data_IF_968907098670
#
_entry.id   IF_968907098670
#
_cell.length_a   1.000
_cell.length_b   1.000
_cell.length_c   1.000
_cell.angle_alpha   90.00
_cell.angle_beta   90.00
_cell.angle_gamma   90.00
#
_symmetry.space_group_name_H-M   'P 1'
#
loop_
_entity.id
_entity.type
_entity.pdbx_description
1 polymer ?
#
# COMPACT_ATOMS: atom_id res chain seq x y z
N UNK A 1 28.00 67.17 69.25
CA UNK A 1 28.62 66.69 68.51
C UNK A 1 28.47 65.61 67.70
N UNK A 2 28.74 64.44 68.81
CA UNK A 2 28.94 63.42 68.70
C UNK A 2 27.86 62.45 68.50
N UNK A 3 26.50 62.96 68.57
CA UNK A 3 25.44 62.23 67.96
C UNK A 3 24.79 62.63 66.83
N UNK A 4 25.25 63.77 66.41
CA UNK A 4 25.02 64.06 65.01
C UNK A 4 26.11 63.57 63.91
N UNK A 5 26.82 63.26 64.73
CA UNK A 5 28.15 62.26 63.60
C UNK A 5 27.83 60.89 63.42
N UNK A 6 27.09 60.14 64.41
CA UNK A 6 26.40 59.08 64.62
C UNK A 6 24.98 58.98 63.38
N UNK A 7 24.50 59.85 63.78
CA UNK A 7 22.77 59.86 62.86
C UNK A 7 23.82 59.91 61.32
N UNK A 8 24.74 60.83 60.91
CA UNK A 8 25.30 61.06 59.59
C UNK A 8 25.62 59.60 58.95
N UNK A 9 26.58 59.07 59.64
CA UNK A 9 27.06 57.56 59.84
C UNK A 9 25.85 56.73 59.10
N UNK A 10 24.75 56.68 60.49
CA UNK A 10 23.58 55.77 59.30
C UNK A 10 22.98 55.80 58.80
N UNK A 11 22.81 57.38 58.30
CA UNK A 11 22.22 57.89 56.82
C UNK A 11 22.97 57.28 55.84
N UNK A 12 24.32 57.63 55.86
CA UNK A 12 25.15 56.76 54.42
C UNK A 12 24.42 55.31 54.32
N UNK A 13 25.32 54.48 55.31
CA UNK A 13 25.31 53.79 55.55
C UNK A 13 23.64 52.78 54.83
N UNK A 14 22.18 53.12 55.86
CA UNK A 14 21.14 52.77 55.22
C UNK A 14 21.18 53.00 53.53
N UNK A 15 21.44 54.57 52.76
CA UNK A 15 21.77 54.73 51.72
C UNK A 15 22.26 53.51 51.03
N UNK A 16 23.51 53.38 51.32
CA UNK A 16 24.41 52.33 50.60
C UNK A 16 23.99 51.27 50.60
N UNK A 17 23.04 50.37 51.88
CA UNK A 17 22.55 49.17 51.48
C UNK A 17 21.28 49.82 50.59
N UNK A 18 20.43 50.21 50.63
CA UNK A 18 19.84 50.75 49.83
C UNK A 18 19.61 50.86 48.21
N UNK A 19 21.11 51.53 47.70
CA UNK A 19 21.72 51.82 46.53
C UNK A 19 21.91 50.04 45.89
N UNK A 20 22.58 49.37 46.84
CA UNK A 20 23.31 48.32 46.70
C UNK A 20 22.06 47.16 46.43
N UNK A 21 20.90 47.26 47.32
CA UNK A 21 19.79 46.34 47.47
C UNK A 21 18.96 46.61 45.90
N UNK A 22 18.74 48.01 45.19
CA UNK A 22 18.28 48.41 44.42
C UNK A 22 19.31 47.44 43.20
N UNK A 23 20.92 47.77 43.11
CA UNK A 23 21.31 47.63 42.24
C UNK A 23 21.13 45.83 42.20
N UNK A 24 20.91 45.21 43.21
CA UNK A 24 21.39 43.33 43.32
C UNK A 24 19.40 42.96 42.60
N UNK A 25 18.48 43.73 42.74
CA UNK A 25 17.32 43.66 42.44
C UNK A 25 17.31 44.09 41.04
N UNK A 26 17.83 45.10 40.04
CA UNK A 26 17.85 45.35 38.61
C UNK A 26 18.81 44.22 37.97
N UNK A 27 19.45 44.14 38.49
CA UNK A 27 20.66 42.69 38.28
C UNK A 27 19.68 41.50 38.11
N UNK A 28 19.53 41.04 38.85
CA UNK A 28 18.65 39.82 39.01
C UNK A 28 17.25 39.57 38.45
N UNK A 29 16.38 41.15 38.16
CA UNK A 29 15.81 41.09 37.16
C UNK A 29 15.74 40.88 35.59
N UNK A 30 16.87 41.55 35.18
CA UNK A 30 17.70 41.50 33.83
C UNK A 30 17.84 40.57 33.74
N UNK A 31 19.14 39.54 34.47
CA UNK A 31 18.99 37.81 34.39
C UNK A 31 18.19 37.14 34.49
N UNK A 32 16.62 37.31 34.55
CA UNK A 32 15.54 36.54 35.00
C UNK A 32 14.39 36.63 33.35
N UNK A 33 15.01 37.88 32.78
CA UNK A 33 14.37 38.61 31.70
C UNK A 33 15.44 37.95 30.24
N UNK A 34 16.73 37.98 30.92
CA UNK A 34 17.19 37.21 29.69
C UNK A 34 16.82 35.75 29.14
N UNK A 35 17.11 35.08 30.85
CA UNK A 35 16.97 33.91 31.04
C UNK A 35 15.27 33.07 30.24
N UNK A 36 14.53 34.21 30.18
CA UNK A 36 13.37 34.01 29.47
C UNK A 36 13.11 34.10 28.14
N UNK A 37 13.95 35.24 27.87
CA UNK A 37 14.07 35.65 26.73
C UNK A 37 14.74 34.39 25.83
N UNK A 38 15.97 33.79 26.67
CA UNK A 38 16.66 32.69 25.83
C UNK A 38 16.16 31.44 25.41
N UNK A 39 14.95 30.91 26.84
CA UNK A 39 14.42 30.39 26.90
C UNK A 39 13.08 30.00 24.89
N UNK A 40 12.58 31.29 25.75
CA UNK A 40 11.62 31.45 24.29
C UNK A 40 12.45 31.35 22.96
N UNK A 41 14.02 31.76 22.75
CA UNK A 41 14.00 31.53 21.61
C UNK A 41 14.61 29.45 21.19
N UNK A 42 14.76 29.76 22.17
CA UNK A 42 15.09 27.70 22.07
C UNK A 42 14.27 27.02 21.91
N UNK A 43 12.75 27.73 22.87
CA UNK A 43 11.50 26.79 22.26
C UNK A 43 11.21 26.96 20.80
N UNK A 44 11.46 28.22 20.39
CA UNK A 44 10.93 28.51 18.89
C UNK A 44 11.58 27.78 17.92
N UNK A 45 13.24 27.55 18.27
CA UNK A 45 14.35 26.65 17.35
C UNK A 45 13.47 25.62 17.83
N UNK A 46 13.51 24.74 18.58
CA UNK A 46 12.66 23.27 18.88
C UNK A 46 11.63 23.15 17.66
N UNK A 47 10.49 23.77 17.70
CA UNK A 47 8.94 23.83 17.26
C UNK A 47 9.85 24.21 15.76
N UNK A 48 10.42 24.84 15.22
CA UNK A 48 11.11 25.21 14.10
C UNK A 48 11.26 23.91 13.48
N UNK A 49 12.44 23.32 14.33
CA UNK A 49 12.99 21.91 13.86
C UNK A 49 12.28 20.69 14.12
N UNK A 50 10.97 20.36 14.91
CA UNK A 50 9.95 19.71 14.81
C UNK A 50 9.10 20.09 13.89
N UNK A 51 8.47 20.79 12.91
CA UNK A 51 8.30 21.68 11.93
C UNK A 51 8.79 20.57 10.30
N UNK A 52 10.08 21.62 10.85
CA UNK A 52 10.75 20.53 9.68
C UNK A 52 11.02 19.16 9.43
N UNK A 53 11.52 18.47 10.28
CA UNK A 53 11.27 16.97 10.28
C UNK A 53 9.51 16.63 9.66
N UNK A 54 8.79 16.85 10.43
CA UNK A 54 7.98 16.32 9.84
C UNK A 54 7.11 16.91 8.62
N UNK A 55 7.63 17.96 8.11
CA UNK A 55 7.39 18.06 6.80
C UNK A 55 8.44 16.97 6.03
N UNK A 56 9.45 17.06 6.21
CA UNK A 56 10.21 15.87 5.77
C UNK A 56 9.77 15.02 5.85
N UNK A 57 9.44 14.25 6.67
CA UNK A 57 8.83 12.68 6.76
C UNK A 57 7.57 13.18 5.85
N UNK A 58 6.31 14.04 6.14
CA UNK A 58 5.35 13.77 5.11
C UNK A 58 5.96 13.78 3.36
N UNK A 59 6.92 14.80 3.16
CA UNK A 59 7.26 14.88 2.26
C UNK A 59 7.70 13.24 1.73
N UNK A 60 9.03 12.59 2.70
CA UNK A 60 8.95 11.02 2.56
C UNK A 60 7.88 9.96 1.82
N UNK A 61 7.09 9.86 2.76
CA UNK A 61 6.00 9.31 2.52
C UNK A 61 5.32 10.00 1.45
N UNK A 62 4.64 11.04 0.97
CA UNK A 62 4.08 11.24 -0.36
C UNK A 62 5.08 10.29 -1.46
N UNK A 63 6.13 10.18 -1.36
CA UNK A 63 7.34 10.32 -2.41
C UNK A 63 7.48 8.50 -2.54
N UNK A 64 6.67 8.13 -1.54
CA UNK A 64 6.82 6.20 -1.77
C UNK A 64 5.78 6.00 -1.83
N UNK A 65 5.66 4.54 -2.25
CA UNK A 65 5.08 3.35 -2.92
C UNK A 65 5.21 2.63 -2.14
N UNK A 66 4.11 1.97 -1.48
CA UNK A 66 4.38 0.72 -0.56
C UNK A 66 3.44 -0.24 -1.63
N UNK A 67 3.99 -0.93 -1.74
CA UNK A 67 3.93 -2.68 -2.81
C UNK A 67 3.85 -4.10 -1.67
N UNK A 68 2.98 -4.57 -1.74
CA UNK A 68 2.53 -5.79 -0.95
C UNK A 68 2.20 -6.59 -2.05
N UNK A 69 2.58 -7.81 -2.09
CA UNK A 69 2.35 -8.95 -2.73
C UNK A 69 2.71 -10.39 -2.46
N UNK A 70 1.02 -10.99 -2.52
CA UNK A 70 1.02 -12.56 -1.86
C UNK A 70 1.62 -13.53 -2.94
N UNK A 71 1.72 -14.64 -2.46
CA UNK A 71 1.49 -15.84 -3.52
C UNK A 71 0.07 -16.54 -3.92
N UNK A 72 0.04 -17.46 -3.65
CA UNK A 72 -0.85 -18.38 -4.74
C UNK A 72 -1.91 -18.08 -3.87
N UNK A 73 -3.22 -17.68 -4.37
CA UNK A 73 -4.59 -17.95 -4.09
C UNK A 73 -5.21 -19.21 -4.24
N UNK A 74 -4.89 -20.65 -4.06
CA UNK A 74 -5.21 -21.58 -4.42
C UNK A 74 -5.96 -22.41 -3.79
N UNK A 75 -7.65 -22.39 -4.25
CA UNK A 75 -8.77 -22.45 -3.65
C UNK A 75 -9.57 -24.09 -3.54
N UNK A 76 -8.70 -24.46 -2.93
CA UNK A 76 -9.11 -26.12 -2.31
C UNK A 76 -10.33 -26.69 -1.88
N UNK A 77 -10.49 -27.43 -1.52
CA UNK A 77 -12.24 -27.86 -1.48
C UNK A 77 -12.35 -27.18 0.17
N UNK A 78 -11.47 -27.94 1.14
CA UNK A 78 -11.79 -26.97 2.64
C UNK A 78 -12.05 -25.61 2.15
N UNK A 79 -11.28 -25.12 1.41
CA UNK A 79 -11.95 -23.40 1.19
C UNK A 79 -12.99 -22.95 0.86
N UNK A 80 -13.03 -23.58 -0.60
CA UNK A 80 -14.70 -23.48 -0.76
C UNK A 80 -15.99 -23.67 -0.43
N UNK A 81 -15.67 -24.72 0.59
CA UNK A 81 -16.88 -25.05 1.60
C UNK A 81 -16.93 -24.57 3.03
N UNK A 82 -15.84 -23.34 2.86
CA UNK A 82 -15.85 -23.05 4.00
C UNK A 82 -16.86 -21.46 4.24
N UNK A 83 -17.42 -21.11 2.82
CA UNK A 83 -18.28 -20.33 2.49
C UNK A 83 -19.02 -19.49 3.64
N UNK A 84 -19.67 -18.44 4.14
CA UNK A 84 -20.50 -18.19 4.70
C UNK A 84 -21.76 -17.98 3.99
N UNK A 85 -22.78 -19.01 3.78
CA UNK A 85 -23.85 -19.29 3.22
C UNK A 85 -24.82 -18.93 4.09
N UNK A 86 -24.94 -18.17 4.83
CA UNK A 86 -26.26 -17.75 5.62
C UNK A 86 -26.86 -16.57 4.97
N UNK A 87 -26.18 -15.85 4.22
CA UNK A 87 -26.51 -14.70 2.94
C UNK A 87 -27.40 -15.37 1.91
N UNK A 88 -27.85 -14.22 1.24
CA UNK A 88 -28.29 -14.85 -0.24
C UNK A 88 -26.93 -15.50 -1.17
N UNK A 89 -25.82 -14.37 -0.84
CA UNK A 89 -24.46 -14.56 -1.76
C UNK A 89 -23.10 -15.26 -0.69
N UNK A 90 -22.84 -16.26 -1.53
CA UNK A 90 -21.77 -16.85 -0.60
C UNK A 90 -20.30 -15.65 -0.27
N UNK A 91 -19.96 -15.81 0.81
CA UNK A 91 -18.60 -14.86 1.28
C UNK A 91 -17.68 -16.09 1.94
N UNK A 92 -16.78 -15.46 1.50
CA UNK A 92 -15.06 -15.58 2.08
C UNK A 92 -14.59 -14.61 2.77
N UNK A 93 -14.91 -13.17 2.99
CA UNK A 93 -13.94 -12.42 3.62
C UNK A 93 -12.92 -12.46 5.08
N UNK A 94 -13.62 -13.90 5.32
CA UNK A 94 -12.81 -14.64 6.50
C UNK A 94 -11.91 -15.10 6.39
N UNK A 95 -11.46 -15.67 5.01
CA UNK A 95 -10.22 -16.25 4.24
C UNK A 95 -9.25 -15.06 5.08
N UNK A 96 -9.12 -13.77 4.40
CA UNK A 96 -8.52 -12.77 4.41
C UNK A 96 -8.55 -11.67 5.89
N UNK A 97 -9.36 -12.01 6.46
CA UNK A 97 -9.49 -11.20 7.84
C UNK A 97 -7.98 -10.90 8.48
N UNK A 98 -7.33 -11.77 8.79
CA UNK A 98 -5.97 -11.38 9.38
C UNK A 98 -5.18 -11.06 8.19
N UNK A 99 -5.00 -10.61 7.80
CA UNK A 99 -4.28 -9.91 6.63
C UNK A 99 -4.46 -8.51 5.72
N UNK A 100 -6.09 -8.84 6.21
CA UNK A 100 -6.42 -7.37 5.47
C UNK A 100 -5.95 -6.26 6.14
N UNK A 101 -5.73 -6.05 7.13
CA UNK A 101 -4.69 -4.64 7.25
C UNK A 101 -3.77 -4.37 7.07
N UNK A 102 -2.90 -5.18 6.61
CA UNK A 102 -1.63 -4.84 5.95
C UNK A 102 -1.72 -5.16 4.95
N UNK A 103 -2.65 -5.79 3.60
CA UNK A 103 -3.10 -5.75 2.68
C UNK A 103 -3.21 -3.74 2.10
N UNK A 104 -5.02 -3.58 3.12
CA UNK A 104 -5.27 -2.24 2.77
C UNK A 104 -4.59 -1.07 3.32
N UNK A 105 -3.05 -1.68 3.78
CA UNK A 105 -2.26 -0.64 4.46
C UNK A 105 -1.24 -0.46 2.58
N UNK A 106 -1.38 -0.78 2.43
CA UNK A 106 -0.05 -0.59 0.99
C UNK A 106 -1.02 0.01 0.38
N UNK A 107 -0.57 1.09 -1.01
CA UNK A 107 -0.59 1.75 -1.75
C UNK A 107 -0.64 1.18 -3.28
N UNK A 108 -0.14 -0.19 -3.55
CA UNK A 108 -0.93 -1.04 -4.19
C UNK A 108 -0.18 -2.69 -3.66
N UNK A 109 -1.72 -3.68 -3.76
CA UNK A 109 -1.44 -4.86 -3.52
C UNK A 109 -2.03 -5.97 -4.63
N UNK A 110 -1.04 -7.27 -4.91
CA UNK A 110 -1.14 -8.24 -5.81
C UNK A 110 -0.71 -9.24 -4.54
N UNK A 111 -1.95 -10.38 -6.15
CA UNK A 111 -2.06 -11.80 -5.29
C UNK A 111 -2.06 -12.57 -6.59
N UNK A 112 -1.21 -13.73 -6.54
CA UNK A 112 -1.47 -14.85 -7.57
C UNK A 112 -2.66 -15.70 -7.34
N UNK A 113 -3.72 -14.98 -8.20
CA UNK A 113 -5.25 -16.19 -8.01
C UNK A 113 -4.61 -17.68 -8.74
N UNK A 114 -4.73 -18.43 -8.01
CA UNK A 114 -4.00 -19.46 -8.88
C UNK A 114 -5.05 -20.58 -9.54
N UNK A 115 -6.52 -20.48 -9.22
CA UNK A 115 -7.27 -21.31 -9.39
C UNK A 115 -8.11 -20.45 -10.46
N UNK A 116 -8.92 -21.11 -11.39
CA UNK A 116 -9.38 -20.27 -12.32
C UNK A 116 -10.89 -20.39 -12.15
N UNK A 117 -11.54 -18.81 -12.28
CA UNK A 117 -13.13 -19.02 -11.80
C UNK A 117 -14.21 -19.64 -12.43
N UNK A 118 -15.06 -19.91 -12.28
CA UNK A 118 -16.31 -20.81 -12.95
C UNK A 118 -17.66 -19.94 -12.18
N UNK A 119 -18.70 -19.26 -13.49
CA UNK A 119 -19.78 -18.67 -13.06
C UNK A 119 -21.06 -20.11 -12.75
N UNK A 120 -20.57 -21.03 -13.04
CA UNK A 120 -21.80 -21.78 -12.28
C UNK A 120 -21.27 -22.49 -11.10
N UNK A 121 -21.86 -22.61 -10.13
CA UNK A 121 -21.49 -23.50 -8.78
C UNK A 121 -20.89 -24.90 -8.78
N UNK A 122 -22.23 -25.15 -10.20
CA UNK A 122 -21.96 -26.72 -10.53
C UNK A 122 -20.65 -27.19 -10.63
N UNK A 123 -19.99 -26.38 -11.33
CA UNK A 123 -18.78 -26.82 -12.04
C UNK A 123 -17.61 -26.38 -11.19
N UNK A 124 -17.55 -26.04 -9.38
CA UNK A 124 -16.48 -25.57 -8.45
C UNK A 124 -16.00 -27.02 -8.45
N UNK A 125 -14.70 -27.23 -8.66
CA UNK A 125 -13.94 -28.42 -8.07
C UNK A 125 -12.55 -27.75 -7.73
N UNK A 126 -11.86 -28.93 -6.70
CA UNK A 126 -10.45 -28.76 -6.22
C UNK A 126 -9.94 -29.79 -7.21
N UNK A 127 -8.33 -30.08 -6.74
CA UNK A 127 -7.90 -30.88 -7.31
C UNK A 127 -7.77 -32.09 -7.93
N UNK A 128 -7.17 -32.29 -8.97
CA UNK A 128 -6.36 -31.81 -9.98
C UNK A 128 -6.70 -30.83 -10.49
N UNK A 129 -8.04 -30.64 -10.73
CA UNK A 129 -8.70 -29.38 -11.55
C UNK A 129 -9.38 -28.51 -11.07
N UNK A 130 -8.67 -27.45 -10.93
CA UNK A 130 -9.89 -26.49 -10.13
C UNK A 130 -10.67 -25.54 -10.40
N UNK A 131 -11.43 -24.99 -9.83
CA UNK A 131 -12.68 -23.97 -10.42
C UNK A 131 -13.15 -23.57 -9.39
N UNK A 132 -13.04 -22.40 -9.13
CA UNK A 132 -13.22 -21.53 -7.98
C UNK A 132 -14.73 -20.53 -8.06
N UNK A 133 -15.40 -20.44 -7.17
CA UNK A 133 -16.64 -19.44 -7.18
C UNK A 133 -15.93 -18.39 -7.31
N UNK A 134 -16.57 -17.16 -8.14
CA UNK A 134 -16.11 -16.12 -8.66
C UNK A 134 -16.65 -15.08 -7.57
N UNK A 135 -16.75 -15.43 -5.89
CA UNK A 135 -17.00 -14.59 -5.05
C UNK A 135 -15.85 -14.95 -3.84
N UNK A 136 -15.06 -15.49 -4.52
CA UNK A 136 -13.17 -15.48 -3.92
C UNK A 136 -13.02 -13.92 -4.68
N UNK A 137 -13.17 -13.77 -6.08
CA UNK A 137 -12.85 -12.29 -6.14
C UNK A 137 -13.50 -11.11 -5.27
N UNK A 138 -14.51 -11.42 -5.11
CA UNK A 138 -15.13 -10.31 -4.34
C UNK A 138 -14.50 -10.29 -3.14
N UNK A 139 -14.12 -11.25 -2.72
CA UNK A 139 -13.32 -11.49 -1.36
C UNK A 139 -12.01 -10.74 -1.47
N UNK A 140 -11.66 -11.06 -2.24
CA UNK A 140 -10.07 -10.47 -2.98
C UNK A 140 -9.61 -9.05 -2.53
N UNK A 141 -11.13 -8.66 -3.19
CA UNK A 141 -11.30 -7.19 -3.50
C UNK A 141 -11.59 -6.50 -2.50
N UNK A 142 -12.25 -6.67 -1.06
CA UNK A 142 -12.74 -6.65 0.22
C UNK A 142 -11.55 -6.51 1.12
N UNK A 143 -10.55 -7.83 0.45
CA UNK A 143 -9.37 -7.36 1.14
C UNK A 143 -8.29 -6.42 0.65
N UNK A 144 -8.11 -5.67 -0.23
CA UNK A 144 -7.76 -4.56 -0.64
C UNK A 144 -6.75 -4.86 -1.84
N UNK A 145 -6.65 -6.27 -2.51
CA UNK A 145 -6.06 -6.15 -3.54
C UNK A 145 -6.23 -5.69 -5.12
N UNK A 146 -5.39 -4.95 -5.59
CA UNK A 146 -5.66 -4.48 -6.72
C UNK A 146 -5.06 -5.03 -8.20
N UNK A 147 -4.31 -5.83 -7.97
CA UNK A 147 -3.82 -6.45 -9.11
C UNK A 147 -3.66 -8.22 -9.02
N UNK A 148 -4.22 -9.16 -9.92
CA UNK A 148 -4.73 -9.97 -9.55
C UNK A 148 -3.79 -10.94 -10.98
N UNK A 149 -2.51 -11.49 -10.30
CA UNK A 149 -2.13 -12.06 -11.66
C UNK A 149 -2.74 -13.74 -11.97
N UNK A 150 -2.95 -14.35 -13.29
CA UNK A 150 -3.85 -15.21 -13.05
C UNK A 150 -3.16 -16.15 -14.59
N UNK A 151 -1.68 -15.80 -14.82
CA UNK A 151 -0.83 -16.63 -15.67
C UNK A 151 -0.29 -17.82 -14.54
N UNK A 152 -0.51 -19.04 -14.44
CA UNK A 152 -0.29 -20.03 -13.54
C UNK A 152 -0.57 -21.11 -14.49
N UNK A 153 -0.11 -22.30 -13.78
CA UNK A 153 -0.35 -23.87 -14.17
C UNK A 153 -1.86 -23.92 -14.56
N UNK A 154 -2.91 -23.14 -13.42
CA UNK A 154 -3.83 -23.79 -13.24
C UNK A 154 -5.00 -22.82 -14.30
N UNK A 155 -4.24 -22.35 -15.14
CA UNK A 155 -5.18 -20.79 -15.47
C UNK A 155 -6.01 -21.90 -16.71
N UNK A 156 -5.80 -22.75 -17.14
CA UNK A 156 -6.28 -23.88 -17.89
C UNK A 156 -7.25 -25.24 -17.57
N UNK A 157 -7.55 -25.68 -16.20
CA UNK A 157 -8.01 -26.02 -15.99
C UNK A 157 -10.13 -26.62 -15.95
N UNK A 158 -10.10 -25.48 -16.41
CA UNK A 158 -11.75 -25.14 -17.12
C UNK A 158 -11.88 -24.88 -18.26
N UNK A 159 -10.35 -24.93 -19.25
CA UNK A 159 -10.83 -24.79 -20.53
C UNK A 159 -10.99 -23.21 -20.59
N UNK A 160 -10.72 -22.76 -22.15
CA UNK A 160 -11.15 -21.51 -23.00
C UNK A 160 -12.64 -20.98 -21.71
N UNK A 161 -13.63 -21.79 -21.50
CA UNK A 161 -14.53 -21.13 -20.73
C UNK A 161 -14.30 -20.85 -19.53
N UNK A 162 -13.15 -21.31 -18.41
CA UNK A 162 -13.00 -20.75 -17.22
C UNK A 162 -11.80 -19.31 -17.16
N UNK A 163 -11.44 -19.71 -18.58
CA UNK A 163 -10.79 -18.56 -18.74
C UNK A 163 -11.49 -17.04 -19.10
N UNK A 164 -12.42 -17.23 -20.12
CA UNK A 164 -13.49 -16.25 -20.66
C UNK A 164 -14.86 -15.82 -19.27
N UNK A 165 -14.84 -16.56 -18.42
CA UNK A 165 -15.53 -16.28 -17.25
C UNK A 165 -15.30 -15.44 -16.50
N UNK A 166 -13.80 -15.85 -15.90
CA UNK A 166 -12.41 -14.75 -15.04
C UNK A 166 -12.96 -14.18 -15.84
N UNK A 167 -12.17 -13.52 -17.14
CA UNK A 167 -11.90 -12.59 -17.72
C UNK A 167 -13.53 -11.68 -17.54
N UNK A 168 -14.62 -12.06 -17.45
CA UNK A 168 -15.85 -11.30 -17.94
C UNK A 168 -16.13 -11.12 -16.20
N UNK A 169 -16.08 -12.07 -15.19
CA UNK A 169 -16.07 -11.16 -13.90
C UNK A 169 -15.69 -10.14 -13.48
N UNK A 170 -14.16 -10.08 -13.94
CA UNK A 170 -13.38 -9.16 -13.65
C UNK A 170 -14.20 -7.73 -14.18
N UNK A 171 -14.20 -8.07 -15.71
CA UNK A 171 -14.53 -6.85 -16.26
C UNK A 171 -15.87 -6.16 -16.13
N UNK A 172 -16.85 -6.92 -15.87
CA UNK A 172 -18.14 -6.75 -15.16
C UNK A 172 -18.40 -6.31 -13.92
N UNK A 173 -17.68 -6.87 -12.69
CA UNK A 173 -17.93 -6.73 -11.38
C UNK A 173 -16.47 -5.99 -10.56
N UNK A 174 -15.49 -5.93 -11.02
CA UNK A 174 -14.33 -5.59 -10.43
C UNK A 174 -13.70 -4.77 -11.64
N UNK A 175 -14.43 -3.96 -12.83
CA UNK A 175 -13.16 -3.33 -13.54
C UNK A 175 -12.21 -1.98 -12.84
N UNK A 176 -11.61 -2.22 -12.06
CA UNK A 176 -10.99 -1.20 -11.10
C UNK A 176 -9.28 -2.21 -10.67
N UNK A 177 -10.00 -3.66 -11.07
CA UNK A 177 -8.54 -4.67 -10.74
C UNK A 177 -7.92 -4.17 -12.54
N UNK A 178 -6.86 -4.54 -11.68
CA UNK A 178 -5.53 -4.99 -12.67
C UNK A 178 -5.47 -6.85 -12.84
N UNK A 179 -5.96 -7.25 -13.98
CA UNK A 179 -6.48 -8.55 -14.25
C UNK A 179 -4.91 -8.80 -15.57
N UNK A 180 -4.18 -9.53 -15.07
CA UNK A 180 -2.74 -10.17 -15.91
C UNK A 180 -3.07 -11.61 -16.04
N UNK A 181 -2.09 -11.65 -16.98
CA UNK A 181 -1.79 -12.67 -17.63
C UNK A 181 -3.04 -13.83 -18.26
N UNK A 182 -4.32 -13.35 -18.56
CA UNK A 182 -5.12 -14.33 -19.49
C UNK A 182 -5.86 -13.28 -20.33
N UNK A 183 -6.31 -13.24 -21.90
CA UNK A 183 -6.88 -12.49 -22.56
C UNK A 183 -8.04 -13.28 -23.85
N UNK A 184 -8.89 -12.67 -23.69
CA UNK A 184 -10.45 -13.37 -24.65
C UNK A 184 -10.28 -12.60 -26.10
N UNK A 185 -8.85 -12.47 -26.44
CA UNK A 185 -8.58 -12.09 -27.45
C UNK A 185 -7.02 -11.81 -28.19
N UNK A 186 -6.71 -11.94 -29.34
CA UNK A 186 -5.59 -11.53 -29.89
C UNK A 186 -4.91 -9.95 -29.55
N UNK A 187 -6.51 -9.30 -29.78
CA UNK A 187 -5.89 -7.88 -29.40
C UNK A 187 -5.78 -7.30 -28.07
N UNK A 188 -6.49 -8.40 -27.29
CA UNK A 188 -6.12 -7.81 -25.40
C UNK A 188 -4.66 -8.65 -25.49
N UNK A 189 -4.58 -9.36 -26.05
CA UNK A 189 -3.10 -10.17 -25.34
C UNK A 189 -1.69 -9.42 -26.14
N UNK A 190 -2.05 -7.97 -26.94
CA UNK A 190 -1.00 -7.27 -27.30
C UNK A 190 -0.77 -6.03 -26.84
N UNK A 191 -1.99 -5.84 -25.56
CA UNK A 191 -1.90 -5.04 -25.07
C UNK A 191 -0.88 -4.73 -23.55
N UNK A 192 -0.34 -3.88 -22.87
CA UNK A 192 0.06 -3.97 -21.71
C UNK A 192 -0.79 -3.16 -20.43
N UNK A 193 -0.84 -3.88 -19.55
CA UNK A 193 -1.98 -3.47 -18.93
C UNK A 193 -0.97 -2.66 -17.82
N UNK A 194 -1.50 -1.27 -17.34
CA UNK A 194 -0.65 -0.32 -16.56
C UNK A 194 -1.96 0.05 -15.65
N UNK A 195 -1.12 0.53 -14.63
CA UNK A 195 -1.82 1.03 -13.17
C UNK A 195 -0.97 2.24 -12.91
N UNK A 196 -2.10 3.23 -12.09
CA UNK A 196 -1.43 4.05 -11.84
C UNK A 196 -1.52 4.42 -10.15
N UNK A 197 -0.28 5.37 -9.29
CA UNK A 197 -0.44 5.19 -7.96
C UNK A 197 0.60 6.47 -7.85
N UNK A 198 -0.11 7.18 -7.15
CA UNK A 198 0.75 8.57 -6.54
C UNK A 198 1.20 9.17 -7.78
N UNK A 199 1.78 9.85 -8.50
CA UNK A 199 2.42 10.37 -9.67
C UNK A 199 3.42 9.43 -10.55
N UNK A 200 3.08 8.05 -10.58
CA UNK A 200 3.71 7.32 -10.94
C UNK A 200 2.87 5.89 -11.56
N UNK A 201 3.00 5.66 -12.86
CA UNK A 201 2.47 4.61 -13.91
C UNK A 201 3.22 3.61 -13.74
N UNK A 202 2.66 2.29 -13.63
CA UNK A 202 3.69 0.83 -14.05
C UNK A 202 2.87 0.13 -14.50
N UNK A 203 3.54 0.14 -15.72
CA UNK A 203 3.15 -1.31 -16.77
C UNK A 203 3.53 -2.78 -15.82
N UNK A 204 1.91 -3.48 -15.96
CA UNK A 204 2.52 -4.98 -15.31
C UNK A 204 2.58 -6.10 -16.13
N UNK A 205 3.23 -7.06 -16.03
CA UNK A 205 3.97 -8.53 -16.95
C UNK A 205 3.58 -9.47 -15.76
N UNK A 206 2.53 -10.61 -16.09
CA UNK A 206 2.59 -11.47 -15.77
C UNK A 206 3.07 -13.15 -17.05
N UNK A 207 3.45 -13.77 -16.28
CA UNK A 207 3.95 -14.90 -17.38
C UNK A 207 3.90 -15.96 -16.40
N UNK A 208 3.42 -17.63 -16.91
CA UNK A 208 3.79 -19.09 -16.71
C UNK A 208 4.08 -19.29 -17.60
N UNK A 209 5.18 -20.75 -17.13
CA UNK A 209 6.56 -21.26 -18.06
C UNK A 209 5.18 -22.36 -18.53
N UNK A 210 4.43 -22.93 -17.77
CA UNK A 210 3.43 -23.51 -18.19
C UNK A 210 1.85 -23.96 -18.39
N UNK A 211 1.22 -24.24 -18.86
CA UNK A 211 0.01 -24.54 -17.88
C UNK A 211 -0.43 -26.54 -18.00
N UNK A 212 -1.43 -26.81 -16.90
CA UNK A 212 -1.64 -27.75 -16.58
C UNK A 212 -2.78 -28.87 -17.76
N UNK A 213 -2.85 -29.95 -17.89
CA UNK A 213 -3.88 -30.57 -19.18
C UNK A 213 -3.14 -30.50 -20.71
N UNK A 214 -1.99 -30.85 -20.91
CA UNK A 214 -1.51 -30.65 -21.94
C UNK A 214 -1.96 -32.24 -22.49
N UNK A 215 -2.46 -32.18 -24.41
CA UNK A 215 -2.03 -31.44 -24.86
C UNK A 215 -2.46 -30.03 -25.11
N UNK A 216 -1.60 -28.39 -25.34
CA UNK A 216 -2.43 -27.54 -25.32
C UNK A 216 -3.52 -26.95 -26.87
N UNK A 217 -3.64 -28.22 -27.52
CA UNK A 217 -4.22 -28.27 -29.04
C UNK A 217 -5.78 -27.52 -28.83
N UNK A 218 -6.12 -27.25 -27.51
CA UNK A 218 -7.44 -26.31 -27.05
C UNK A 218 -7.07 -25.29 -26.41
N UNK A 219 -6.04 -24.98 -26.72
CA UNK A 219 -5.24 -23.40 -25.88
C UNK A 219 -5.26 -22.55 -26.64
N UNK A 220 -5.80 -21.40 -27.31
CA UNK A 220 -6.13 -20.62 -28.04
C UNK A 220 -4.03 -19.43 -27.73
N UNK A 221 -3.24 -19.44 -28.65
CA UNK A 221 -1.87 -18.96 -28.43
C UNK A 221 -1.79 -17.54 -28.17
N UNK A 222 -2.91 -16.49 -27.73
CA UNK A 222 -3.38 -15.51 -27.12
C UNK A 222 -3.90 -15.45 -25.73
N UNK A 223 -4.49 -17.35 -25.75
CA UNK A 223 -5.17 -17.11 -24.25
C UNK A 223 -4.39 -16.98 -22.55
N UNK A 224 -3.41 -17.12 -22.53
CA UNK A 224 -1.98 -16.84 -21.65
C UNK A 224 -1.04 -16.48 -22.05
N UNK A 225 -0.52 -15.45 -21.04
CA UNK A 225 1.14 -15.14 -21.20
C UNK A 225 1.51 -16.46 -20.67
N UNK A 226 2.33 -16.91 -22.17
CA UNK A 226 3.71 -18.15 -22.19
C UNK A 226 4.58 -17.52 -21.95
N UNK A 227 5.58 -17.95 -20.74
CA UNK A 227 7.19 -17.66 -20.69
C UNK A 227 7.88 -17.57 -21.80
N UNK A 228 7.97 -17.18 -23.08
CA UNK A 228 8.64 -16.95 -24.09
C UNK A 228 9.93 -15.42 -24.27
N UNK A 229 10.90 -16.08 -24.22
CA UNK A 229 12.13 -14.88 -23.85
C UNK A 229 11.70 -13.41 -25.06
N UNK A 230 11.69 -13.86 -26.34
CA UNK A 230 11.06 -13.25 -27.61
C UNK A 230 9.97 -11.80 -27.07
N UNK A 231 9.18 -12.89 -26.61
CA UNK A 231 7.83 -12.07 -26.11
C UNK A 231 7.83 -10.99 -25.03
N UNK A 232 8.81 -11.83 -24.03
CA UNK A 232 8.95 -10.87 -22.43
C UNK A 232 9.63 -9.66 -23.12
N UNK A 233 10.78 -9.59 -23.82
CA UNK A 233 11.65 -8.79 -24.92
C UNK A 233 10.87 -7.70 -25.16
N UNK A 234 10.04 -8.38 -26.02
CA UNK A 234 9.17 -7.11 -27.01
C UNK A 234 8.04 -6.58 -25.61
N UNK A 235 7.47 -7.09 -25.05
CA UNK A 235 6.64 -5.99 -23.97
C UNK A 235 7.61 -5.49 -22.67
N UNK A 236 8.61 -5.55 -22.36
CA UNK A 236 8.86 -5.31 -21.76
C UNK A 236 9.74 -3.72 -22.39
N UNK A 237 9.77 -4.00 -24.23
CA UNK A 237 10.21 -2.49 -24.43
C UNK A 237 9.15 -1.51 -24.54
N UNK A 238 8.03 -2.09 -25.31
CA UNK A 238 6.68 -1.26 -25.10
C UNK A 238 6.14 -1.21 -24.06
N UNK A 239 6.40 -1.88 -22.65
CA UNK A 239 6.18 -0.73 -21.15
C UNK A 239 6.84 -0.10 -21.02
N UNK A 240 7.96 -0.23 -21.66
CA UNK A 240 8.88 1.28 -20.75
C UNK A 240 9.13 2.68 -21.63
N UNK A 241 7.98 2.54 -23.00
CA UNK A 241 7.29 3.76 -23.95
C UNK A 241 6.24 4.15 -23.06
N UNK A 242 5.23 3.54 -22.38
CA UNK A 242 4.26 3.68 -21.88
C UNK A 242 4.21 4.25 -19.93
N UNK A 243 4.94 3.83 -19.55
CA UNK A 243 5.00 3.65 -17.80
C UNK A 243 6.30 4.07 -17.69
N UNK A 244 6.25 4.88 -15.98
CA UNK A 244 7.41 4.79 -15.40
C UNK A 244 8.54 3.66 -15.02
N UNK A 245 7.89 3.37 -14.29
CA UNK A 245 8.11 1.32 -13.93
C UNK A 245 7.62 0.39 -14.19
N UNK A 246 8.33 -0.97 -14.55
CA UNK A 246 7.83 -2.10 -15.26
C UNK A 246 8.29 -2.99 -14.23
#
# INVERSE_FOLDING_TARGET
>A
QQQVRRQKIFLACSCLILTAGIGLFVTLHHNHQRAAAQEAELRKQIKQKQEAELQKQQELENNTIHFVAVGDNLIHQGIYESADTTQTVWNYDHLYEHIRDDISAADLAAVNEESIFVSDHANISSYPAFGSPVEIGDALVTAGFDIVEQANNHVFDKGITGITDTIRYWETSHPEVALLGIHDSAESAGEITTISCKDVTFSLLNYTTTVNNEPYDELPDYAVDLLRTDQVISDVKKAKEISDMT
#
